data_IF_507366049763
#
_entry.id   IF_507366049763
#
_cell.length_a   1.000
_cell.length_b   1.000
_cell.length_c   1.000
_cell.angle_alpha   90.00
_cell.angle_beta   90.00
_cell.angle_gamma   90.00
#
_symmetry.space_group_name_H-M   'P 1'
#
loop_
_entity.id
_entity.type
_entity.pdbx_description
1 polymer ?
#
# COMPACT_ATOMS: atom_id res chain seq x y z
N UNK A 1 -4.85 4.36 -7.59
CA UNK A 1 -6.09 4.58 -6.73
C UNK A 1 -6.52 6.02 -7.24
N UNK A 2 -7.22 7.01 -7.90
CA UNK A 2 -7.33 8.39 -8.67
C UNK A 2 -8.21 8.49 -7.28
N UNK A 3 -7.75 9.04 -6.20
CA UNK A 3 -8.43 10.02 -5.48
C UNK A 3 -8.68 10.96 -5.93
N UNK A 4 -10.14 11.23 -6.12
CA UNK A 4 -10.50 12.46 -6.71
C UNK A 4 -10.84 13.64 -5.28
N UNK A 5 -9.72 14.27 -4.82
CA UNK A 5 -10.60 15.47 -3.96
C UNK A 5 -11.25 16.23 -4.36
N UNK A 6 -12.38 16.40 -4.25
CA UNK A 6 -13.69 16.82 -4.64
C UNK A 6 -13.81 18.72 -3.29
N UNK A 7 -13.06 19.47 -3.55
CA UNK A 7 -12.85 20.37 -2.63
C UNK A 7 -14.18 21.24 -3.72
N UNK A 8 -14.97 21.46 -2.73
CA UNK A 8 -16.06 22.33 -3.65
C UNK A 8 -16.31 23.67 -2.93
N UNK A 9 -15.93 24.21 -4.23
CA UNK A 9 -15.86 25.88 -4.29
C UNK A 9 -16.99 26.16 -5.31
N UNK A 10 -17.51 27.06 -4.33
CA UNK A 10 -19.33 27.62 -5.41
C UNK A 10 -18.92 28.34 -6.41
N UNK A 11 -18.36 27.96 -7.62
CA UNK A 11 -18.10 28.68 -8.93
C UNK A 11 -17.29 28.07 -9.86
N UNK A 12 -17.40 27.51 -10.96
CA UNK A 12 -16.29 27.12 -12.40
C UNK A 12 -15.86 25.39 -11.42
N UNK A 13 -16.99 24.32 -11.68
CA UNK A 13 -16.02 23.17 -10.96
C UNK A 13 -14.46 22.93 -12.15
N UNK A 14 -13.75 23.45 -12.61
CA UNK A 14 -12.38 22.68 -12.38
C UNK A 14 -11.94 21.97 -11.30
N UNK A 15 -12.18 20.50 -12.30
CA UNK A 15 -11.92 19.06 -11.62
C UNK A 15 -10.32 19.53 -11.84
N UNK A 16 -9.45 19.71 -10.68
CA UNK A 16 -8.26 18.79 -10.61
C UNK A 16 -7.83 17.53 -10.42
N UNK A 17 -7.81 16.92 -11.72
CA UNK A 17 -7.43 15.47 -11.04
C UNK A 17 -5.96 15.59 -10.41
N UNK A 18 -6.05 14.75 -9.69
CA UNK A 18 -4.01 14.71 -8.96
C UNK A 18 -3.87 13.06 -9.15
N UNK A 19 -2.71 12.54 -9.54
CA UNK A 19 -2.38 11.19 -9.80
C UNK A 19 -0.79 11.32 -8.66
N UNK A 20 -1.18 10.32 -7.92
CA UNK A 20 -0.66 9.53 -6.74
C UNK A 20 0.41 8.86 -7.18
N UNK A 21 1.46 8.95 -6.56
CA UNK A 21 2.60 7.71 -6.91
C UNK A 21 3.62 7.46 -5.81
N UNK A 22 4.36 6.51 -5.67
CA UNK A 22 5.33 6.07 -4.75
C UNK A 22 4.50 5.73 -3.27
N UNK A 23 5.54 5.87 -2.66
CA UNK A 23 5.06 5.44 -1.00
C UNK A 23 3.69 6.06 -1.12
N UNK A 24 2.54 7.56 -1.01
CA UNK A 24 1.95 7.89 -0.52
C UNK A 24 0.84 7.03 -1.24
N UNK A 25 1.29 7.09 -2.81
CA UNK A 25 -0.14 6.17 -3.59
C UNK A 25 -0.43 4.22 -3.01
N UNK A 26 0.68 3.91 -2.21
CA UNK A 26 0.31 2.52 -1.68
C UNK A 26 -0.49 2.89 -0.18
N UNK A 27 0.13 3.66 0.65
CA UNK A 27 -1.10 3.86 1.81
C UNK A 27 -2.48 4.17 1.49
N UNK A 28 -2.61 5.06 0.37
CA UNK A 28 -3.53 4.97 0.11
C UNK A 28 -4.81 4.21 -0.76
N UNK A 29 -3.84 3.20 -1.00
CA UNK A 29 -4.24 2.00 -1.83
C UNK A 29 -4.54 0.71 -0.77
N UNK A 30 -3.96 0.96 0.16
CA UNK A 30 -3.79 -0.32 1.76
C UNK A 30 -5.54 0.40 2.36
N UNK A 31 -5.49 1.79 2.75
CA UNK A 31 -6.56 1.80 3.28
C UNK A 31 -8.01 1.94 2.53
N UNK A 32 -7.94 2.52 1.06
CA UNK A 32 -9.15 2.13 0.12
C UNK A 32 -9.44 0.66 0.10
N UNK A 33 -8.65 -0.55 0.61
CA UNK A 33 -9.17 -2.03 0.18
C UNK A 33 -9.68 -2.36 1.92
N UNK A 34 -9.15 -1.24 2.92
CA UNK A 34 -10.09 -1.50 4.25
C UNK A 34 -11.50 -1.25 3.92
N UNK A 35 -11.89 -0.20 3.53
CA UNK A 35 -13.43 -0.01 2.76
C UNK A 35 -13.94 -0.71 2.47
N UNK A 36 -13.65 -1.84 1.43
CA UNK A 36 -14.27 -3.09 0.93
C UNK A 36 -13.79 -4.20 1.49
N UNK A 37 -13.54 -4.38 2.88
CA UNK A 37 -13.11 -5.85 3.55
C UNK A 37 -11.78 -6.35 3.33
N UNK A 38 -11.07 -5.82 2.49
CA UNK A 38 -9.72 -6.41 1.63
C UNK A 38 -8.84 -5.96 2.65
N UNK A 39 -7.70 -7.22 2.40
CA UNK A 39 -6.49 -6.94 3.37
C UNK A 39 -5.39 -7.49 3.01
N UNK A 40 -4.04 -6.53 2.75
CA UNK A 40 -2.98 -6.94 2.06
C UNK A 40 -2.88 -8.24 1.73
N UNK A 41 -3.41 -9.64 2.44
CA UNK A 41 -2.57 -10.86 1.72
C UNK A 41 -3.95 -11.06 0.51
N UNK A 42 -4.78 -10.49 0.54
CA UNK A 42 -5.86 -11.27 -0.79
C UNK A 42 -5.76 -10.50 -2.00
N UNK A 43 -4.57 -9.24 -2.04
CA UNK A 43 -3.37 -9.06 -2.81
C UNK A 43 -2.37 -9.70 -3.68
N UNK A 44 -1.78 -10.47 -2.70
CA UNK A 44 -0.50 -11.32 -2.86
C UNK A 44 -0.70 -12.49 -3.95
N UNK A 45 0.05 -12.11 -5.04
CA UNK A 45 0.47 -13.36 -5.85
C UNK A 45 0.92 -14.88 -5.96
N UNK A 46 1.48 -14.75 -5.21
CA UNK A 46 2.06 -15.96 -4.80
C UNK A 46 2.33 -15.95 -3.18
N UNK A 47 2.18 -17.30 -2.47
CA UNK A 47 2.38 -17.80 -0.98
C UNK A 47 3.86 -17.36 -1.16
N UNK A 48 4.92 -17.40 -1.77
CA UNK A 48 6.42 -17.18 -1.86
C UNK A 48 7.01 -15.78 -1.81
N UNK A 49 5.80 -14.80 -1.93
CA UNK A 49 5.94 -13.63 -1.56
C UNK A 49 5.65 -13.38 0.01
N UNK A 50 5.16 -14.51 0.65
CA UNK A 50 5.09 -14.34 2.18
C UNK A 50 5.64 -14.81 2.58
N UNK A 51 6.55 -14.55 4.17
CA UNK A 51 7.13 -14.96 5.18
C UNK A 51 6.31 -14.58 6.34
N UNK A 52 6.65 -15.75 7.32
CA UNK A 52 6.22 -15.44 8.58
C UNK A 52 7.38 -14.77 9.46
N UNK A 53 6.94 -14.78 10.42
CA UNK A 53 8.22 -13.95 11.36
C UNK A 53 9.50 -14.97 11.57
N UNK A 54 9.05 -16.25 11.80
CA UNK A 54 10.15 -16.86 11.97
C UNK A 54 11.06 -17.20 10.71
N UNK A 55 10.62 -17.48 9.56
CA UNK A 55 11.40 -17.42 8.51
C UNK A 55 12.06 -15.95 8.42
N UNK A 56 11.79 -15.00 8.17
CA UNK A 56 12.61 -13.62 8.65
C UNK A 56 13.29 -13.45 9.47
N UNK A 57 13.23 -14.14 11.00
CA UNK A 57 14.29 -13.79 11.68
C UNK A 57 15.50 -14.46 11.22
N UNK A 58 15.10 -15.81 10.56
CA UNK A 58 15.85 -16.90 10.57
C UNK A 58 17.09 -16.54 9.36
N UNK A 59 16.28 -15.63 8.21
CA UNK A 59 17.24 -14.87 7.28
C UNK A 59 18.04 -13.79 7.51
N UNK A 60 17.35 -12.97 7.95
CA UNK A 60 18.01 -11.99 9.35
C UNK A 60 19.27 -12.26 9.66
N UNK A 61 19.17 -13.49 10.95
CA UNK A 61 20.18 -13.76 11.67
C UNK A 61 21.10 -14.76 10.31
N UNK A 62 20.97 -15.63 9.72
CA UNK A 62 22.17 -15.91 8.55
C UNK A 62 22.77 -14.73 7.89
N UNK A 63 22.14 -13.82 8.03
CA UNK A 63 22.66 -12.25 6.91
C UNK A 63 23.47 -11.10 7.88
N UNK A 64 23.73 -11.81 9.44
CA UNK A 64 24.66 -10.94 9.90
C UNK A 64 26.55 -11.22 9.90
N UNK A 65 26.62 -10.28 10.14
CA UNK A 65 28.29 -10.73 9.76
C UNK A 65 28.81 -11.21 11.30
N UNK A 66 29.46 -12.22 10.71
CA UNK A 66 30.58 -13.18 12.08
C UNK A 66 30.98 -12.16 12.37
N UNK A 67 31.07 -11.25 13.48
CA UNK A 67 32.16 -10.94 14.56
C UNK A 67 33.14 -11.39 14.63
#
# INVERSE_FOLDING_TARGET
LVTTTLFQKPSLVLAKVLVWEGFVARIFQHEADHLVGKVFLDRVQSEGDLLCEDEYQAMEIATLPSI
#
